data_IF_612169295805
#
_entry.id   IF_612169295805
#
_cell.length_a   1.000
_cell.length_b   1.000
_cell.length_c   1.000
_cell.angle_alpha   90.00
_cell.angle_beta   90.00
_cell.angle_gamma   90.00
#
_symmetry.space_group_name_H-M   'P 1'
#
loop_
_entity.id
_entity.type
_entity.pdbx_description
1 polymer ?
#
# COMPACT_ATOMS: atom_id res chain seq x y z
N UNK A 1 17.98 29.92 5.17
CA UNK A 1 18.23 28.51 5.15
C UNK A 1 17.94 27.02 4.36
N UNK A 2 18.61 26.84 3.20
CA UNK A 2 17.99 25.91 1.92
C UNK A 2 17.59 24.66 3.10
N UNK A 3 16.42 23.80 3.17
CA UNK A 3 15.93 22.45 3.45
C UNK A 3 17.26 21.77 3.34
N UNK A 4 18.60 21.35 3.82
CA UNK A 4 19.42 20.97 3.49
C UNK A 4 18.56 19.33 2.73
N UNK A 5 19.19 18.64 2.14
CA UNK A 5 18.63 17.61 0.98
C UNK A 5 18.43 16.38 2.01
N UNK A 6 17.33 15.95 2.83
CA UNK A 6 17.11 15.19 3.66
C UNK A 6 17.21 13.85 2.56
N UNK A 7 17.84 12.59 2.64
CA UNK A 7 18.23 11.67 1.40
C UNK A 7 16.15 10.72 1.99
N UNK A 8 16.01 10.82 0.92
CA UNK A 8 14.63 10.37 0.63
C UNK A 8 14.97 8.67 1.11
N UNK A 9 15.80 8.01 0.66
CA UNK A 9 16.40 6.59 1.36
C UNK A 9 17.17 7.07 2.14
N UNK A 10 17.11 6.10 3.33
CA UNK A 10 17.60 5.91 4.94
C UNK A 10 18.27 4.45 4.91
N UNK A 11 19.52 3.89 4.25
CA UNK A 11 19.47 2.53 3.99
C UNK A 11 19.04 1.60 5.14
N UNK A 12 19.25 0.55 5.50
CA UNK A 12 19.10 -0.15 6.48
C UNK A 12 20.12 -0.55 7.47
N UNK A 13 20.05 -0.23 8.69
CA UNK A 13 21.41 -0.49 9.26
C UNK A 13 22.04 -1.88 8.94
N UNK A 14 23.52 -1.82 9.39
CA UNK A 14 24.46 -2.71 9.15
C UNK A 14 25.13 -2.55 8.21
N UNK A 15 25.79 -3.80 7.72
CA UNK A 15 26.58 -3.38 6.20
C UNK A 15 25.39 -4.57 5.06
N UNK A 16 25.41 -3.49 3.77
CA UNK A 16 24.89 -4.03 2.83
C UNK A 16 24.85 -5.42 2.22
N UNK A 17 26.24 -5.78 2.74
CA UNK A 17 26.66 -7.16 2.31
C UNK A 17 26.18 -8.71 3.79
N UNK A 18 25.02 -7.85 4.65
CA UNK A 18 25.08 -8.68 5.15
C UNK A 18 26.10 -9.67 6.40
N UNK A 19 25.84 -9.92 7.52
CA UNK A 19 26.35 -10.66 8.13
C UNK A 19 26.91 -11.75 8.12
N UNK A 20 27.97 -12.43 8.23
CA UNK A 20 28.16 -14.35 8.25
C UNK A 20 27.79 -14.52 7.07
N UNK A 21 28.30 -16.11 6.75
CA UNK A 21 28.15 -16.79 5.77
C UNK A 21 26.37 -16.62 4.90
N UNK A 22 25.70 -16.68 5.59
CA UNK A 22 24.19 -16.51 5.57
C UNK A 22 24.20 -14.95 4.97
N UNK A 23 24.59 -14.09 4.96
CA UNK A 23 24.42 -13.07 4.70
C UNK A 23 23.36 -11.78 5.53
N UNK A 24 23.19 -12.00 6.74
CA UNK A 24 21.99 -11.57 7.43
C UNK A 24 21.94 -10.49 7.27
N UNK A 25 20.52 -9.63 7.30
CA UNK A 25 20.30 -8.44 6.93
C UNK A 25 20.89 -7.58 5.70
N UNK A 26 21.28 -8.72 4.90
CA UNK A 26 21.81 -7.85 3.89
C UNK A 26 20.69 -7.06 2.98
N UNK A 27 21.26 -5.78 2.14
CA UNK A 27 20.14 -5.04 1.14
C UNK A 27 20.79 -4.61 0.57
N UNK A 28 20.29 -4.17 -0.89
CA UNK A 28 20.87 -3.90 -1.86
C UNK A 28 20.71 -1.91 -1.59
N UNK A 29 21.95 -1.67 -2.58
CA UNK A 29 21.95 -0.19 -2.30
C UNK A 29 21.61 0.63 -4.03
N UNK A 30 20.31 0.63 -4.43
CA UNK A 30 20.75 1.43 -5.64
C UNK A 30 21.28 1.94 -6.00
N UNK A 31 21.96 1.78 -7.83
CA UNK A 31 22.56 2.92 -8.25
C UNK A 31 21.40 4.04 -8.83
N UNK A 32 21.82 5.42 -9.52
CA UNK A 32 21.48 5.98 -10.26
C UNK A 32 20.86 5.39 -11.70
N UNK A 33 21.74 4.73 -12.61
CA UNK A 33 21.46 3.91 -13.99
C UNK A 33 20.18 2.38 -13.61
N UNK A 34 19.91 2.37 -12.23
CA UNK A 34 18.97 1.16 -11.91
C UNK A 34 17.21 2.09 -11.65
N UNK A 35 17.45 3.18 -11.53
CA UNK A 35 16.19 3.79 -11.75
C UNK A 35 15.55 3.50 -12.83
N UNK A 36 14.26 2.11 -12.97
CA UNK A 36 14.03 1.97 -14.35
C UNK A 36 12.34 3.08 -14.28
N UNK A 37 12.28 3.29 -13.63
CA UNK A 37 10.92 3.83 -13.42
C UNK A 37 10.97 5.60 -13.09
N UNK A 38 10.20 6.60 -13.95
CA UNK A 38 10.21 7.52 -13.59
C UNK A 38 8.86 8.02 -12.51
N UNK A 39 9.09 9.08 -11.60
CA UNK A 39 7.84 9.72 -10.58
C UNK A 39 6.47 9.47 -11.19
N UNK A 40 6.21 9.74 -12.41
CA UNK A 40 4.92 9.83 -12.63
C UNK A 40 4.75 8.71 -13.23
N UNK A 41 4.92 7.71 -13.96
CA UNK A 41 4.99 6.51 -13.91
C UNK A 41 4.87 5.37 -12.43
N UNK A 42 5.86 5.91 -11.74
CA UNK A 42 5.14 5.00 -10.40
C UNK A 42 3.96 5.22 -9.87
N UNK A 43 3.23 7.09 -9.84
CA UNK A 43 2.12 7.11 -9.39
C UNK A 43 1.04 7.06 -10.34
N UNK A 44 1.21 6.26 -11.85
CA UNK A 44 0.33 6.47 -12.72
C UNK A 44 0.32 4.50 -12.33
N UNK A 45 1.15 3.34 -12.41
CA UNK A 45 0.92 2.20 -11.96
C UNK A 45 0.47 2.09 -10.48
N UNK A 46 0.78 2.67 -9.56
CA UNK A 46 -0.04 2.74 -7.82
C UNK A 46 -1.37 2.82 -8.37
N UNK A 47 -1.61 4.40 -9.09
CA UNK A 47 -3.03 4.48 -8.80
C UNK A 47 -4.02 3.61 -10.23
N UNK A 48 -3.71 2.82 -10.90
CA UNK A 48 -4.31 2.01 -11.62
C UNK A 48 -4.29 0.81 -11.40
N UNK A 49 -3.41 0.13 -10.07
CA UNK A 49 -3.21 -1.12 -9.47
C UNK A 49 -2.38 -1.88 -10.40
N UNK A 50 -1.92 -1.79 -11.40
CA UNK A 50 -0.78 -2.41 -12.15
C UNK A 50 0.29 -3.18 -11.63
N UNK A 51 0.39 -3.26 -10.61
CA UNK A 51 1.31 -3.55 -9.33
C UNK A 51 2.66 -4.69 -9.95
N UNK A 52 1.62 -5.33 -10.88
CA UNK A 52 3.05 -6.53 -11.51
C UNK A 52 4.38 -5.63 -12.05
N UNK A 53 4.09 -4.08 -12.75
CA UNK A 53 4.81 -3.71 -13.51
C UNK A 53 5.89 -2.80 -12.25
N UNK A 54 5.53 -3.10 -10.93
CA UNK A 54 6.41 -2.53 -9.89
C UNK A 54 7.86 -3.47 -9.72
N UNK A 55 8.81 -3.21 -10.27
CA UNK A 55 9.68 -4.47 -10.58
C UNK A 55 11.39 -4.11 -10.01
N UNK A 56 11.90 -4.87 -9.77
CA UNK A 56 13.12 -4.55 -9.15
C UNK A 56 14.20 -5.02 -10.47
N UNK A 57 15.02 -3.73 -10.51
CA UNK A 57 16.43 -3.81 -11.44
C UNK A 57 16.71 -5.35 -11.38
N UNK A 58 17.63 -5.88 -12.63
CA UNK A 58 17.99 -6.81 -12.71
C UNK A 58 19.29 -7.40 -11.94
N UNK A 59 19.63 -6.51 -11.61
CA UNK A 59 20.82 -6.62 -10.25
C UNK A 59 20.15 -7.06 -9.49
N UNK A 60 19.54 -5.94 -8.79
CA UNK A 60 18.97 -5.80 -7.56
C UNK A 60 17.68 -7.35 -7.44
N UNK A 61 17.23 -7.57 -8.12
CA UNK A 61 16.56 -9.27 -8.41
C UNK A 61 17.61 -10.58 -8.26
N UNK A 62 18.81 -10.43 -9.19
CA UNK A 62 19.57 -11.48 -8.93
C UNK A 62 20.54 -11.52 -7.64
N UNK A 63 20.51 -10.65 -7.15
CA UNK A 63 21.37 -10.39 -5.61
C UNK A 63 20.28 -10.62 -4.83
N UNK A 64 19.27 -10.87 -5.11
CA UNK A 64 18.02 -10.99 -3.72
C UNK A 64 17.81 -12.66 -4.21
N UNK A 65 17.97 -13.08 -5.49
CA UNK A 65 17.58 -14.49 -5.58
C UNK A 65 18.82 -15.15 -5.00
N UNK A 66 20.24 -14.85 -5.21
CA UNK A 66 20.97 -15.49 -4.30
C UNK A 66 21.02 -15.41 -2.93
N UNK A 67 20.49 -14.25 -2.15
CA UNK A 67 20.34 -14.30 -0.85
C UNK A 67 19.30 -14.64 -0.90
N UNK A 68 18.03 -14.80 -0.89
CA UNK A 68 16.82 -15.80 -0.31
C UNK A 68 16.94 -17.27 -0.06
N UNK A 69 17.91 -17.95 -1.15
CA UNK A 69 17.61 -19.74 -1.07
C UNK A 69 18.14 -19.92 0.53
N UNK A 70 19.59 -19.14 1.03
CA UNK A 70 20.22 -20.02 2.17
C UNK A 70 19.45 -19.22 3.37
N UNK A 71 18.60 -18.22 3.11
CA UNK A 71 17.34 -18.20 3.92
C UNK A 71 16.23 -18.77 4.65
N UNK A 72 15.70 -18.73 3.07
CA UNK A 72 14.46 -20.03 3.23
C UNK A 72 15.00 -21.13 3.87
N UNK A 73 16.37 -21.80 3.40
CA UNK A 73 17.01 -22.74 3.51
C UNK A 73 17.15 -22.65 5.55
N UNK A 74 17.71 -21.66 5.81
CA UNK A 74 17.89 -21.66 7.75
C UNK A 74 16.45 -21.00 8.73
N UNK A 75 15.18 -20.53 7.86
CA UNK A 75 14.42 -19.95 8.08
C UNK A 75 12.83 -20.69 8.05
N UNK A 76 12.91 -21.36 7.24
CA UNK A 76 11.82 -22.09 6.61
C UNK A 76 11.39 -21.14 5.47
N UNK A 77 11.05 -20.04 5.79
CA UNK A 77 10.63 -19.20 4.61
C UNK A 77 10.90 -17.56 5.15
N UNK A 78 10.38 -16.81 4.24
CA UNK A 78 10.93 -15.43 4.16
C UNK A 78 10.31 -14.56 5.22
N UNK A 79 9.01 -15.10 5.62
CA UNK A 79 8.12 -14.60 6.52
C UNK A 79 8.37 -14.36 7.78
N UNK A 80 8.80 -15.62 8.44
CA UNK A 80 9.58 -16.12 9.57
C UNK A 80 10.40 -15.32 9.42
N UNK A 81 11.98 -15.13 8.59
CA UNK A 81 13.06 -14.37 8.27
C UNK A 81 12.69 -12.64 8.87
N UNK A 82 11.96 -12.24 8.03
CA UNK A 82 11.51 -10.80 8.41
C UNK A 82 10.70 -10.55 9.61
N UNK A 83 9.92 -11.52 10.22
CA UNK A 83 9.04 -11.37 11.67
C UNK A 83 10.57 -11.62 13.02
N UNK A 84 10.82 -12.40 12.43
CA UNK A 84 12.32 -12.77 13.56
C UNK A 84 13.17 -11.72 13.84
N UNK A 85 13.86 -11.50 12.63
CA UNK A 85 15.15 -10.75 12.39
C UNK A 85 15.16 -9.34 12.22
N UNK A 86 13.92 -9.27 11.07
CA UNK A 86 13.81 -7.36 10.30
C UNK A 86 13.02 -7.21 11.77
N UNK A 87 12.08 -7.60 12.16
CA UNK A 87 10.91 -7.17 13.06
C UNK A 87 10.79 -7.49 14.25
N UNK A 88 11.45 -8.31 14.99
CA UNK A 88 11.75 -8.75 16.10
C UNK A 88 10.76 -9.08 16.71
N UNK A 89 9.62 -9.38 16.17
CA UNK A 89 8.11 -9.55 16.86
C UNK A 89 8.54 -10.95 16.98
N UNK A 90 7.83 -11.29 18.49
CA UNK A 90 7.77 -12.73 18.76
C UNK A 90 6.53 -13.25 18.44
N UNK A 91 6.38 -14.56 18.23
CA UNK A 91 4.96 -15.18 18.02
C UNK A 91 3.80 -15.00 18.98
N UNK A 92 4.23 -14.89 19.95
CA UNK A 92 3.47 -15.06 21.36
C UNK A 92 2.92 -13.76 21.40
N UNK A 93 3.43 -12.63 21.29
CA UNK A 93 3.61 -11.14 21.67
C UNK A 93 2.33 -10.89 20.48
N UNK A 94 2.85 -11.27 18.63
CA UNK A 94 1.39 -11.42 17.91
C UNK A 94 0.50 -12.35 17.93
N UNK A 95 0.43 -12.97 18.51
CA UNK A 95 -0.77 -14.28 18.79
C UNK A 95 -1.60 -13.15 20.13
N UNK A 96 -1.36 -12.74 21.29
CA UNK A 96 -1.72 -11.47 21.93
C UNK A 96 -2.51 -10.61 21.23
N UNK A 97 -1.92 -10.01 20.43
CA UNK A 97 -2.84 -9.07 19.81
C UNK A 97 -3.53 -9.57 18.62
N UNK A 98 -3.66 -10.64 17.80
CA UNK A 98 -4.50 -11.41 16.94
C UNK A 98 -5.74 -11.39 17.93
N UNK A 99 -5.56 -12.11 19.08
CA UNK A 99 -6.42 -12.27 20.12
C UNK A 99 -7.69 -11.02 20.87
N UNK A 100 -6.46 -9.93 21.21
CA UNK A 100 -6.85 -8.51 21.93
C UNK A 100 -7.83 -8.00 20.82
N UNK A 101 -7.20 -7.97 19.25
CA UNK A 101 -7.70 -7.16 18.29
C UNK A 101 -8.76 -8.16 17.32
N UNK A 102 -9.28 -9.49 17.85
CA UNK A 102 -10.26 -10.25 17.52
C UNK A 102 -11.55 -9.55 16.68
N UNK A 103 -12.27 -8.48 17.51
CA UNK A 103 -13.30 -8.28 17.53
C UNK A 103 -13.59 -6.37 16.75
N UNK A 104 -12.19 -6.21 16.66
CA UNK A 104 -12.25 -4.88 16.43
C UNK A 104 -10.85 -4.06 15.92
N UNK A 105 -9.91 -4.43 15.10
CA UNK A 105 -8.47 -3.80 14.88
C UNK A 105 -8.45 -4.33 13.26
N UNK A 106 -8.57 -3.22 12.55
CA UNK A 106 -7.70 -3.05 11.39
C UNK A 106 -6.43 -1.77 11.80
N UNK A 107 -5.62 -1.20 11.06
CA UNK A 107 -4.38 -0.83 11.00
C UNK A 107 -5.35 0.54 11.48
N UNK A 108 -4.70 1.66 12.79
CA UNK A 108 -4.78 2.86 12.51
C UNK A 108 -3.70 3.47 12.64
N UNK A 109 -3.88 4.93 12.42
CA UNK A 109 -2.30 5.62 11.61
C UNK A 109 -1.70 6.07 13.04
N UNK A 110 -2.48 6.44 14.16
CA UNK A 110 -1.56 7.20 14.91
C UNK A 110 -1.01 5.72 16.09
N UNK A 111 -1.44 4.80 15.42
CA UNK A 111 -0.76 3.42 15.98
C UNK A 111 1.39 3.77 16.46
N UNK A 112 1.74 3.21 17.70
CA UNK A 112 3.22 3.51 18.08
C UNK A 112 4.11 2.39 17.85
N UNK A 113 5.08 1.94 17.94
CA UNK A 113 6.20 1.66 17.44
C UNK A 113 5.96 -0.27 18.04
N UNK A 114 4.92 -0.27 18.91
CA UNK A 114 4.64 -1.47 19.49
C UNK A 114 3.76 -2.21 18.69
N UNK A 115 3.20 -1.73 17.60
CA UNK A 115 1.91 -2.00 16.61
C UNK A 115 2.69 -2.00 15.05
N UNK A 116 3.48 -1.16 14.99
CA UNK A 116 3.56 -1.29 13.54
C UNK A 116 5.29 -0.36 13.32
N UNK A 117 5.72 -0.92 12.27
CA UNK A 117 7.55 -0.93 12.19
C UNK A 117 7.48 -0.37 10.85
N UNK A 118 7.99 0.38 10.98
CA UNK A 118 8.16 0.96 9.26
C UNK A 118 9.95 1.43 9.17
N UNK A 119 10.48 -0.05 7.93
CA UNK A 119 12.05 -0.06 8.03
C UNK A 119 12.27 0.29 6.61
N UNK A 120 13.22 0.77 5.60
CA UNK A 120 13.81 0.86 4.70
C UNK A 120 13.22 -0.54 3.59
N UNK A 121 13.10 -0.74 2.54
CA UNK A 121 13.08 -1.89 1.87
C UNK A 121 14.50 -2.83 1.32
N UNK A 122 14.45 -3.97 2.03
CA UNK A 122 16.12 -4.29 2.13
C UNK A 122 16.50 -4.66 0.49
N UNK A 123 15.18 -5.13 -0.41
CA UNK A 123 15.21 -5.19 -1.65
C UNK A 123 13.87 -4.13 -2.85
N UNK A 124 14.74 -2.95 -2.66
CA UNK A 124 13.61 -2.45 -3.52
C UNK A 124 13.83 -2.77 -5.16
N UNK A 125 12.08 -1.92 -5.50
CA UNK A 125 11.92 -1.93 -6.35
C UNK A 125 12.64 -0.94 -7.44
N UNK A 126 12.87 -0.52 -8.64
CA UNK A 126 13.78 -0.13 -9.23
C UNK A 126 13.09 1.84 -9.90
N UNK A 127 12.61 2.22 -8.77
CA UNK A 127 12.27 3.59 -8.31
C UNK A 127 12.87 4.80 -8.80
N UNK A 128 12.79 5.61 -9.01
CA UNK A 128 13.42 7.08 -9.33
C UNK A 128 14.79 7.37 -8.33
N UNK A 129 15.61 7.63 -8.74
CA UNK A 129 16.98 7.75 -8.00
C UNK A 129 16.97 8.77 -6.64
N UNK A 130 15.69 9.31 -6.42
CA UNK A 130 15.98 10.32 -5.22
C UNK A 130 14.36 9.78 -4.61
N UNK A 131 13.92 8.69 -4.61
CA UNK A 131 13.04 8.43 -4.10
C UNK A 131 13.34 7.02 -2.68
N UNK A 132 12.60 7.23 -1.57
CA UNK A 132 12.80 6.14 -0.64
C UNK A 132 11.69 5.13 -0.60
N UNK A 133 12.08 3.67 -0.94
CA UNK A 133 11.48 2.64 -0.75
C UNK A 133 11.22 2.33 0.05
N UNK A 134 10.13 2.23 1.16
CA UNK A 134 9.74 1.75 2.46
C UNK A 134 8.61 0.91 2.63
N UNK A 135 8.72 -0.09 3.77
CA UNK A 135 7.61 -1.43 4.09
C UNK A 135 7.32 -1.00 5.42
N UNK A 136 6.09 -0.72 6.02
CA UNK A 136 5.44 -0.47 6.65
C UNK A 136 4.15 -1.93 7.19
N UNK A 137 5.22 -2.35 8.18
CA UNK A 137 4.51 -3.80 9.04
C UNK A 137 3.82 -3.65 9.83
N UNK A 138 2.61 -3.81 9.92
CA UNK A 138 1.44 -3.99 11.46
C UNK A 138 1.59 -5.34 12.02
N UNK A 139 1.08 -5.62 13.10
CA UNK A 139 0.34 -6.81 13.85
C UNK A 139 -1.13 -7.30 13.45
N UNK A 140 -1.31 -5.65 13.31
CA UNK A 140 -3.00 -6.16 12.99
C UNK A 140 -3.38 -5.65 11.32
N UNK A 141 -4.56 -6.57 11.03
CA UNK A 141 -4.64 -6.30 9.39
C UNK A 141 -4.66 -5.15 8.65
N UNK A 142 -4.15 -4.62 7.62
CA UNK A 142 -4.65 -3.24 6.92
C UNK A 142 -6.17 -2.85 6.31
N UNK A 143 -6.58 -4.29 6.28
CA UNK A 143 -8.14 -4.50 5.31
C UNK A 143 -8.76 -5.36 6.21
N UNK A 144 -9.94 -5.38 7.26
CA UNK A 144 -10.58 -6.08 7.48
C UNK A 144 -12.20 -5.83 8.08
N UNK A 145 -13.34 -6.67 7.72
CA UNK A 145 -14.52 -6.18 7.65
C UNK A 145 -14.91 -5.28 8.33
N UNK A 146 -14.92 -5.25 9.88
CA UNK A 146 -14.98 -3.88 10.67
C UNK A 146 -14.75 -2.54 10.18
N UNK A 147 -13.69 -2.52 8.93
CA UNK A 147 -13.67 -1.17 8.43
C UNK A 147 -15.05 -1.01 7.87
N UNK A 148 -15.89 -1.71 7.42
CA UNK A 148 -16.88 -0.89 6.48
C UNK A 148 -18.27 -1.16 7.91
N UNK A 149 -18.47 -2.20 8.98
CA UNK A 149 -19.21 -2.38 10.54
C UNK A 149 -19.21 -1.29 10.97
N UNK A 150 -18.93 0.46 10.88
CA UNK A 150 -19.47 1.30 12.24
C UNK A 150 -20.27 2.18 11.68
N UNK A 151 -20.68 2.23 12.08
CA UNK A 151 -21.63 3.74 12.57
C UNK A 151 -21.48 4.91 11.37
N UNK A 152 -19.88 5.03 11.34
CA UNK A 152 -19.46 6.25 10.20
C UNK A 152 -19.34 5.54 8.79
N UNK A 153 -19.70 4.05 8.42
CA UNK A 153 -19.33 3.99 7.43
C UNK A 153 -20.44 4.65 6.34
N UNK A 154 -19.54 4.91 4.98
CA UNK A 154 -20.54 5.95 4.02
C UNK A 154 -21.82 5.47 2.95
N UNK A 155 -21.61 3.92 3.55
CA UNK A 155 -22.31 3.12 2.86
C UNK A 155 -23.68 2.43 2.99
N UNK A 156 -24.96 2.02 2.43
CA UNK A 156 -26.01 1.69 3.04
C UNK A 156 -25.65 0.02 3.89
N UNK A 157 -26.11 -0.41 4.62
CA UNK A 157 -26.03 -1.29 5.30
C UNK A 157 -25.74 -2.84 4.20
N UNK A 158 -26.92 -3.01 3.74
CA UNK A 158 -27.27 -3.71 2.88
C UNK A 158 -25.67 -4.02 1.25
N UNK A 159 -25.47 -3.11 1.66
CA UNK A 159 -23.96 -3.05 0.45
C UNK A 159 -22.52 -2.94 1.18
N UNK A 160 -22.41 -2.75 2.17
CA UNK A 160 -21.25 -2.79 3.15
C UNK A 160 -20.37 -4.21 2.49
N UNK A 161 -20.80 -5.40 2.88
CA UNK A 161 -20.10 -6.30 2.96
C UNK A 161 -19.73 -6.36 1.69
N UNK A 162 -20.10 -6.61 0.27
CA UNK A 162 -20.21 -6.47 -1.02
C UNK A 162 -18.91 -5.90 -1.25
N UNK A 163 -19.37 -4.18 -0.86
CA UNK A 163 -18.38 -3.27 -0.86
C UNK A 163 -16.87 -3.83 -0.09
N UNK A 164 -17.00 -4.15 0.83
CA UNK A 164 -15.54 -4.82 1.44
C UNK A 164 -15.00 -5.88 0.31
N UNK A 165 -15.57 -6.87 -0.07
CA UNK A 165 -15.19 -8.01 -0.55
C UNK A 165 -14.32 -7.54 -1.66
N UNK A 166 -14.90 -6.21 -2.38
CA UNK A 166 -14.55 -6.14 -3.46
C UNK A 166 -13.25 -5.31 -3.62
N UNK A 167 -12.87 -4.10 -2.57
CA UNK A 167 -11.62 -3.03 -1.79
C UNK A 167 -11.02 -4.38 -1.76
N UNK A 168 -11.09 -5.47 -0.85
CA UNK A 168 -10.40 -6.55 -0.11
C UNK A 168 -9.64 -7.16 -0.84
N UNK A 169 -10.59 -7.37 -2.48
CA UNK A 169 -9.55 -7.85 -3.65
C UNK A 169 -8.69 -7.55 -4.14
N UNK A 170 -9.35 -6.04 -4.31
CA UNK A 170 -8.59 -4.93 -5.01
C UNK A 170 -7.20 -5.06 -4.55
N UNK A 171 -7.51 -4.66 -3.12
CA UNK A 171 -6.20 -3.72 -2.45
C UNK A 171 -6.88 -2.21 -2.64
N UNK A 172 -5.76 -1.83 -1.53
CA UNK A 172 -6.02 -0.33 -1.37
C UNK A 172 -4.73 0.60 -1.97
N UNK A 173 -4.81 1.50 -2.07
CA UNK A 173 -3.56 2.51 -2.85
C UNK A 173 -3.49 4.08 -2.46
N UNK A 174 -2.38 4.83 -2.52
CA UNK A 174 -3.11 6.04 -2.81
C UNK A 174 -1.92 7.12 -3.31
N UNK A 175 -1.82 8.29 -3.59
CA UNK A 175 -0.55 9.60 -3.71
C UNK A 175 -0.71 10.93 -2.60
N UNK A 176 0.07 11.13 -2.08
CA UNK A 176 -0.28 12.24 -1.31
C UNK A 176 1.07 13.45 -1.65
N UNK A 177 0.75 14.49 -1.55
CA UNK A 177 1.90 15.79 -1.36
C UNK A 177 2.08 15.93 -2.53
N UNK A 178 1.53 15.31 -3.80
CA UNK A 178 1.62 15.67 -4.95
C UNK A 178 0.60 17.35 -4.94
N UNK A 179 1.09 18.07 -5.85
CA UNK A 179 0.34 19.43 -5.77
C UNK A 179 -1.41 19.07 -6.86
N UNK A 180 -1.95 18.74 -5.53
CA UNK A 180 -3.99 18.32 -5.91
C UNK A 180 -3.92 18.89 -7.86
N UNK A 181 -4.72 17.58 -8.37
CA UNK A 181 -5.39 18.01 -9.41
C UNK A 181 -5.01 19.59 -10.55
N UNK A 182 -3.90 19.40 -10.54
CA UNK A 182 -3.54 20.80 -11.54
C UNK A 182 -2.48 21.10 -11.90
N UNK A 183 -1.75 19.97 -12.29
CA UNK A 183 -0.23 20.32 -13.13
C UNK A 183 -0.69 20.15 -14.51
N UNK A 184 -0.69 20.93 -15.54
CA UNK A 184 -0.72 21.01 -17.19
C UNK A 184 -0.51 20.20 -17.64
N UNK A 185 -0.85 18.80 -18.55
CA UNK A 185 -0.88 18.17 -19.05
C UNK A 185 -1.55 17.06 -19.24
N UNK A 186 -1.79 16.23 -17.83
CA UNK A 186 -2.32 15.08 -17.65
C UNK A 186 -3.72 15.03 -16.68
N UNK A 187 -4.78 14.53 -16.93
CA UNK A 187 -5.64 14.86 -15.55
C UNK A 187 -5.10 14.19 -14.64
N UNK A 188 -5.76 14.64 -13.56
CA UNK A 188 -5.99 14.43 -11.83
C UNK A 188 -5.84 12.80 -11.98
N UNK A 189 -4.61 12.38 -11.88
CA UNK A 189 -4.34 11.12 -11.18
C UNK A 189 -5.38 10.31 -10.55
N UNK A 190 -6.87 9.55 -11.10
CA UNK A 190 -7.17 9.12 -9.90
C UNK A 190 -7.18 7.67 -9.64
N UNK A 191 -7.55 7.45 -7.72
CA UNK A 191 -7.41 5.79 -7.86
C UNK A 191 -8.65 5.51 -7.35
N UNK A 192 -9.16 4.57 -8.16
CA UNK A 192 -10.54 4.12 -8.40
C UNK A 192 -10.77 2.38 -8.17
N UNK A 193 -9.54 1.99 -8.17
CA UNK A 193 -9.56 0.32 -8.21
C UNK A 193 -10.26 -0.38 -9.26
N UNK A 194 -9.72 -1.14 -10.58
CA UNK A 194 -10.36 -0.75 -11.65
C UNK A 194 -11.48 -2.44 -11.06
N UNK A 195 -10.75 -3.54 -10.48
CA UNK A 195 -11.21 -4.81 -9.85
C UNK A 195 -12.88 -4.44 -8.92
N UNK A 196 -12.28 -3.74 -8.33
CA UNK A 196 -13.44 -2.97 -7.60
C UNK A 196 -14.55 -2.57 -8.55
N UNK A 197 -14.42 -1.86 -9.21
CA UNK A 197 -15.37 -1.28 -10.01
C UNK A 197 -16.33 -2.83 -10.84
N UNK A 198 -15.28 -3.48 -10.98
CA UNK A 198 -15.69 -4.94 -11.89
C UNK A 198 -16.79 -5.94 -10.82
N UNK A 199 -16.26 -5.84 -10.24
CA UNK A 199 -16.99 -6.50 -8.69
C UNK A 199 -18.39 -5.75 -8.76
N UNK A 200 -18.04 -4.89 -8.06
CA UNK A 200 -19.35 -3.77 -7.94
C UNK A 200 -20.43 -3.77 -8.91
N UNK A 201 -19.93 -3.85 -10.40
CA UNK A 201 -21.14 -4.05 -11.42
C UNK A 201 -21.71 -5.32 -11.27
N UNK A 202 -20.77 -6.25 -10.68
CA UNK A 202 -21.69 -7.60 -11.08
C UNK A 202 -22.55 -8.33 -9.87
N UNK A 203 -22.13 -7.10 -8.93
CA UNK A 203 -22.99 -7.64 -7.52
C UNK A 203 -24.52 -6.89 -7.50
N UNK A 204 -25.90 -7.79 -7.50
CA UNK A 204 -26.91 -7.18 -7.67
C UNK A 204 -27.32 -6.75 -6.02
N UNK A 205 -26.98 -6.91 -5.36
CA UNK A 205 -26.78 -6.32 -3.88
C UNK A 205 -26.17 -4.97 -3.79
N UNK A 206 -25.35 -4.39 -4.92
CA UNK A 206 -24.81 -3.11 -4.86
C UNK A 206 -25.87 -2.70 -6.22
N UNK A 207 -26.76 -1.08 -5.82
CA UNK A 207 -27.16 -0.63 -7.02
C UNK A 207 -26.21 0.59 -7.54
N UNK A 208 -25.42 0.61 -8.64
CA UNK A 208 -25.31 1.52 -9.36
C UNK A 208 -25.94 1.77 -10.67
N UNK A 209 -25.50 3.02 -10.96
CA UNK A 209 -26.00 3.42 -11.99
C UNK A 209 -25.16 3.29 -13.12
N UNK A 210 -25.82 3.04 -14.81
CA UNK A 210 -24.52 3.11 -16.00
C UNK A 210 -23.31 4.52 -15.41
N UNK A 211 -22.83 4.19 -15.67
CA UNK A 211 -21.38 5.18 -16.00
C UNK A 211 -21.62 6.31 -17.08
N UNK A 212 -21.76 7.49 -16.66
CA UNK A 212 -21.90 8.45 -17.74
C UNK A 212 -21.45 8.72 -18.88
N UNK A 213 -21.62 8.40 -19.70
CA UNK A 213 -20.43 8.73 -20.91
C UNK A 213 -20.18 10.07 -21.45
N UNK A 214 -19.54 9.86 -21.07
CA UNK A 214 -18.06 11.27 -21.22
C UNK A 214 -19.17 12.95 -21.60
N UNK A 215 -19.01 13.91 -20.32
CA UNK A 215 -18.52 15.25 -20.68
C UNK A 215 -18.07 16.07 -19.19
N UNK A 216 -17.67 16.32 -18.87
CA UNK A 216 -17.03 17.19 -17.79
C UNK A 216 -17.78 18.54 -17.37
N UNK A 217 -19.52 18.73 -18.06
CA UNK A 217 -19.59 19.76 -17.68
C UNK A 217 -20.97 19.56 -17.57
N UNK A 218 -21.62 19.30 -16.46
CA UNK A 218 -23.13 19.67 -15.95
C UNK A 218 -23.32 19.24 -14.77
N UNK A 219 -23.95 20.49 -13.93
CA UNK A 219 -24.55 20.82 -12.85
C UNK A 219 -25.10 19.51 -12.72
N UNK A 220 -25.47 18.72 -11.54
CA UNK A 220 -26.71 17.49 -11.23
C UNK A 220 -27.23 18.27 -10.55
N UNK A 221 -28.84 17.93 -11.34
CA UNK A 221 -30.30 17.94 -11.14
C UNK A 221 -30.04 17.26 -10.33
N UNK A 222 -31.39 17.74 -9.34
CA UNK A 222 -31.27 16.49 -8.20
C UNK A 222 -32.75 15.80 -8.30
N UNK A 223 -32.71 14.37 -9.15
CA UNK A 223 -33.65 13.46 -8.90
C UNK A 223 -33.69 12.38 -9.76
N UNK A 224 -33.27 11.17 -9.80
CA UNK A 224 -33.74 9.62 -10.56
C UNK A 224 -31.48 9.82 -10.76
N UNK A 225 -31.08 8.81 -10.18
CA UNK A 225 -29.81 8.18 -10.53
C UNK A 225 -29.08 7.65 -9.73
N UNK A 226 -28.93 6.82 -9.43
CA UNK A 226 -27.79 5.96 -8.48
C UNK A 226 -26.46 6.20 -8.70
N UNK A 227 -25.83 6.10 -8.02
CA UNK A 227 -23.91 6.46 -7.76
C UNK A 227 -23.67 5.24 -9.09
N UNK A 228 -22.90 5.96 -9.83
CA UNK A 228 -22.07 4.87 -10.56
C UNK A 228 -21.38 4.20 -10.09
N UNK A 229 -20.70 2.96 -10.57
CA UNK A 229 -20.03 2.11 -9.98
C UNK A 229 -18.38 2.54 -10.12
N UNK A 230 -17.76 3.81 -10.44
CA UNK A 230 -16.68 4.26 -10.38
C UNK A 230 -16.37 5.52 -9.01
N UNK A 231 -17.04 6.32 -9.09
CA UNK A 231 -17.62 7.10 -8.19
C UNK A 231 -17.67 6.21 -6.68
N UNK A 232 -18.26 5.39 -6.86
CA UNK A 232 -18.54 4.36 -5.59
C UNK A 232 -17.34 3.45 -5.25
N UNK A 233 -16.34 3.46 -6.22
CA UNK A 233 -15.23 2.74 -5.92
C UNK A 233 -14.54 3.88 -5.44
N UNK A 234 -14.13 4.64 -5.59
CA UNK A 234 -13.25 5.89 -5.87
C UNK A 234 -13.62 5.75 -4.10
N UNK A 235 -15.23 6.40 -3.92
CA UNK A 235 -15.02 6.74 -2.04
C UNK A 235 -14.69 5.28 -1.55
N UNK A 236 -15.40 3.80 -1.86
CA UNK A 236 -14.63 3.11 -0.59
C UNK A 236 -13.31 2.78 -1.05
N UNK A 237 -12.55 2.73 -1.75
CA UNK A 237 -11.46 2.99 -2.00
C UNK A 237 -10.36 4.13 -0.87
N UNK A 238 -11.15 5.33 -0.64
CA UNK A 238 -10.87 6.48 0.04
C UNK A 238 -10.83 5.94 1.80
N UNK A 239 -12.33 5.67 1.77
CA UNK A 239 -12.63 4.81 2.92
C UNK A 239 -12.08 3.84 3.01
N UNK A 240 -11.54 2.84 2.93
CA UNK A 240 -10.82 1.81 3.42
C UNK A 240 -9.25 2.06 3.54
N UNK A 241 -8.71 2.87 2.87
CA UNK A 241 -7.38 3.67 2.54
C UNK A 241 -6.78 4.75 3.62
N UNK A 242 -7.81 5.03 4.54
CA UNK A 242 -7.82 6.41 5.04
C UNK A 242 -6.67 6.46 6.28
N UNK A 243 -6.79 5.50 6.88
CA UNK A 243 -5.96 5.09 7.70
C UNK A 243 -4.23 5.08 7.50
N UNK A 244 -4.33 4.29 6.47
CA UNK A 244 -2.77 3.74 5.65
C UNK A 244 -2.84 5.67 5.00
N UNK A 245 -3.54 6.40 4.34
CA UNK A 245 -3.64 8.32 3.80
C UNK A 245 -2.78 8.70 5.33
N UNK A 246 -3.48 8.75 5.92
CA UNK A 246 -3.02 9.68 7.55
C UNK A 246 -2.33 8.96 7.75
N UNK A 247 -1.52 8.01 7.82
CA UNK A 247 0.10 7.54 8.53
C UNK A 247 0.80 8.35 7.69
N UNK A 248 0.78 8.09 6.43
CA UNK A 248 1.95 8.61 5.23
C UNK A 248 2.02 10.02 5.41
N UNK A 249 1.18 10.58 5.91
CA UNK A 249 0.66 12.19 5.55
C UNK A 249 1.47 12.51 6.88
N UNK A 250 1.27 11.95 8.33
CA UNK A 250 1.80 12.03 9.45
C UNK A 250 3.54 11.67 9.13
N UNK A 251 3.68 10.87 8.81
CA UNK A 251 5.46 10.16 8.26
C UNK A 251 6.16 11.09 7.16
N UNK A 252 5.51 11.37 6.30
CA UNK A 252 6.24 12.12 5.10
C UNK A 252 4.54 13.31 4.81
N UNK A 253 5.80 14.28 5.87
CA UNK A 253 4.50 15.77 5.63
C UNK A 253 4.57 16.25 4.07
N UNK A 254 3.29 16.63 3.61
CA UNK A 254 2.67 16.85 2.03
C UNK A 254 3.64 18.20 1.61
N UNK A 255 4.21 19.08 2.68
CA UNK A 255 5.74 20.06 2.58
C UNK A 255 6.62 19.68 2.20
N UNK A 256 7.08 19.12 2.38
CA UNK A 256 8.36 18.08 1.61
C UNK A 256 8.34 16.91 1.05
N UNK A 257 7.38 16.08 1.11
CA UNK A 257 7.05 14.70 0.23
C UNK A 257 6.05 14.38 -0.47
N UNK A 258 6.43 14.14 -1.54
CA UNK A 258 5.29 13.35 -2.16
C UNK A 258 5.26 11.86 -2.39
N UNK A 259 4.37 11.11 -1.76
CA UNK A 259 4.37 9.32 -1.46
C UNK A 259 3.45 9.05 -2.59
N UNK A 260 3.63 7.57 -2.73
CA UNK A 260 2.71 6.81 -3.85
C UNK A 260 2.96 5.68 -2.63
N UNK A 261 1.91 5.07 -2.27
CA UNK A 261 1.32 3.67 -1.20
C UNK A 261 0.54 3.04 -1.49
N UNK A 262 0.75 1.48 -1.47
CA UNK A 262 -0.01 0.74 -1.48
C UNK A 262 0.23 -0.44 -0.62
N UNK A 263 -1.51 -1.23 -0.43
CA UNK A 263 -1.96 -2.35 0.02
C UNK A 263 -1.91 -3.50 -0.87
N UNK A 264 -1.37 -4.30 -1.15
CA UNK A 264 -1.57 -5.87 -1.94
C UNK A 264 -2.90 -6.54 -1.10
N UNK A 265 -3.51 -7.09 -2.20
CA UNK A 265 -5.09 -8.13 -0.92
C UNK A 265 -4.34 -9.02 -0.66
N UNK A 266 -5.12 -9.74 0.21
CA UNK A 266 -4.31 -10.95 0.74
C UNK A 266 -3.29 -11.81 -0.16
N UNK A 267 -4.28 -12.25 -1.50
CA UNK A 267 -3.78 -13.32 -2.48
C UNK A 267 -2.44 -12.69 -3.07
N UNK A 268 -2.00 -11.84 -3.30
CA UNK A 268 -1.15 -11.05 -3.78
C UNK A 268 0.20 -10.74 -3.40
N UNK A 269 0.27 -11.12 -1.79
CA UNK A 269 1.31 -11.02 -1.02
C UNK A 269 2.12 -11.86 -0.76
N UNK A 270 3.52 -11.85 -0.96
CA UNK A 270 4.34 -12.55 -0.50
C UNK A 270 4.41 -13.04 0.66
N UNK A 271 3.72 -12.16 1.44
CA UNK A 271 4.38 -12.40 3.33
C UNK A 271 3.08 -12.22 3.58
N UNK A 272 1.93 -12.71 3.72
CA UNK A 272 0.77 -13.12 3.82
C UNK A 272 0.04 -12.89 5.11
N UNK A 273 0.89 -14.03 6.02
CA UNK A 273 0.59 -13.50 7.53
C UNK A 273 1.12 -12.13 8.36
N UNK A 274 1.96 -11.53 7.85
CA UNK A 274 2.21 -10.31 7.95
C UNK A 274 1.81 -8.98 7.36
N UNK A 275 0.83 -8.21 7.93
CA UNK A 275 0.28 -6.96 7.41
C UNK A 275 0.96 -5.67 7.11
N UNK A 276 1.16 -5.59 6.03
CA UNK A 276 1.85 -4.26 5.36
C UNK A 276 1.43 -3.03 4.25
N UNK A 277 1.78 -2.33 3.92
CA UNK A 277 2.10 -1.28 2.91
C UNK A 277 3.48 -0.86 2.36
N UNK A 278 3.37 -0.42 1.27
CA UNK A 278 4.76 -0.35 0.91
C UNK A 278 4.21 1.75 0.15
#
# INVERSE_FOLDING_TARGET
>A
MSLGDKPAHVPPPGPSRGEGPLRIGAYHIPLPSEAVLTWPQLCEITASGDLNDLNRHSNCENEYREWREPIKAQYGDLETYIRKVRLQWDEEELEEVRERDRSLAYFRHDWGPDRVRCIPNDWPYGIPDRCGHYVVWCKSPMLHPSLFETDQTPFEPEERQAIYEAVAYDGVRGLTGGRGGSGKAGGEIRVVGMKTIQLLKSKEEVATAPTPAGSPRATPSPRQGGEDAATMAERAHSWAGREVDAYCKKKWPENEWETAWFCNPPHLRTVPGLSHFQ
#
